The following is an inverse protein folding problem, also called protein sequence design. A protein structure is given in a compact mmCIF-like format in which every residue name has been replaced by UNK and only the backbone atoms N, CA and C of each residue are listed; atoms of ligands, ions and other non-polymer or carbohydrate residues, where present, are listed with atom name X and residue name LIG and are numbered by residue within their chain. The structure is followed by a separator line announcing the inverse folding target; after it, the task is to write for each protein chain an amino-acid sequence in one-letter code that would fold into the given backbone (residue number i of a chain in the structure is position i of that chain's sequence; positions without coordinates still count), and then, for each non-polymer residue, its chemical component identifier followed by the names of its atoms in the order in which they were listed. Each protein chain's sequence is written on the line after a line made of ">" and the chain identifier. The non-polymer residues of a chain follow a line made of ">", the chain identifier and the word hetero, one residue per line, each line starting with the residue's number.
data_IF_633073031859
#
_entry.id   IF_633073031859
#
_cell.length_a   1.000
_cell.length_b   1.000
_cell.length_c   1.000
_cell.angle_alpha   90.00
_cell.angle_beta   90.00
_cell.angle_gamma   90.00
#
_symmetry.space_group_name_H-M   'P 1'
#
loop_
_entity.id
_entity.type
_entity.pdbx_description
1 polymer ?
#
# COMPACT_ATOMS: atom_id res chain seq x y z
N UNK A 1 -38.94 20.19 11.87
CA UNK A 1 -37.79 19.09 12.45
C UNK A 1 -38.07 17.55 11.86
N UNK A 2 -36.78 17.07 11.20
CA UNK A 2 -37.25 15.86 10.65
C UNK A 2 -36.63 14.96 11.84
N UNK A 3 -37.16 14.71 12.99
CA UNK A 3 -37.05 13.54 13.49
C UNK A 3 -36.47 12.45 12.97
N UNK A 4 -35.39 12.27 12.88
CA UNK A 4 -34.39 11.08 12.17
C UNK A 4 -34.73 10.26 13.32
N UNK A 5 -35.34 8.65 12.42
CA UNK A 5 -35.81 7.87 13.44
C UNK A 5 -34.85 7.24 13.87
N UNK A 6 -34.25 6.43 15.30
CA UNK A 6 -32.87 6.21 15.86
C UNK A 6 -32.40 5.12 14.64
N UNK A 7 -33.39 3.82 14.00
CA UNK A 7 -33.21 3.35 13.05
C UNK A 7 -32.76 3.44 11.60
N UNK A 8 -33.06 4.98 11.17
CA UNK A 8 -31.93 5.55 10.45
C UNK A 8 -30.67 6.00 10.68
N UNK A 9 -30.42 6.62 11.84
CA UNK A 9 -29.43 6.88 12.24
C UNK A 9 -28.34 5.93 11.65
N UNK A 10 -28.66 4.57 12.74
CA UNK A 10 -27.88 3.48 12.77
C UNK A 10 -27.69 2.80 11.00
N UNK A 11 -28.76 3.09 10.00
CA UNK A 11 -28.20 3.06 8.95
C UNK A 11 -26.97 3.81 8.33
N UNK A 12 -27.35 4.93 8.43
CA UNK A 12 -26.09 6.23 8.42
C UNK A 12 -24.82 5.98 8.70
N UNK A 13 -25.05 5.24 9.92
CA UNK A 13 -23.80 5.31 11.04
C UNK A 13 -22.99 3.95 10.02
N UNK A 14 -23.56 2.63 9.85
CA UNK A 14 -22.80 1.89 9.40
C UNK A 14 -22.57 2.07 8.03
N UNK A 15 -23.49 2.72 6.97
CA UNK A 15 -22.84 3.21 5.98
C UNK A 15 -21.56 3.89 5.66
N UNK A 16 -21.69 4.83 6.58
CA UNK A 16 -20.74 5.37 7.06
C UNK A 16 -19.07 4.79 7.25
N UNK A 17 -19.54 3.51 7.68
CA UNK A 17 -18.16 2.40 8.80
C UNK A 17 -17.92 2.01 7.66
N UNK A 18 -18.83 1.74 6.79
CA UNK A 18 -18.69 0.59 5.46
C UNK A 18 -17.77 1.64 4.18
N UNK A 19 -18.23 2.49 4.44
CA UNK A 19 -17.37 3.60 3.59
C UNK A 19 -15.61 4.04 4.21
N UNK A 20 -16.09 4.10 5.54
CA UNK A 20 -14.30 4.58 5.87
C UNK A 20 -13.26 3.03 5.74
N UNK A 21 -13.39 1.65 5.73
CA UNK A 21 -12.83 0.69 5.88
C UNK A 21 -12.62 0.29 4.37
N UNK A 22 -13.69 0.79 3.57
CA UNK A 22 -13.36 0.83 2.38
C UNK A 22 -12.16 1.67 1.79
N UNK A 23 -11.92 2.93 2.51
CA UNK A 23 -11.24 3.83 2.07
C UNK A 23 -9.82 3.62 2.57
N UNK A 24 -9.98 3.17 3.95
CA UNK A 24 -8.34 2.47 4.55
C UNK A 24 -8.13 1.27 3.62
N UNK A 25 -8.50 0.51 3.15
CA UNK A 25 -8.22 -1.08 2.39
C UNK A 25 -7.30 0.13 0.44
N UNK A 26 -8.31 1.00 0.43
CA UNK A 26 -7.61 1.36 -0.85
C UNK A 26 -6.06 2.37 -0.56
N UNK A 27 -6.63 3.04 0.39
CA UNK A 27 -5.18 3.55 0.92
C UNK A 27 -4.10 3.02 0.97
N UNK A 28 -4.34 1.31 1.57
CA UNK A 28 -3.38 0.96 2.33
C UNK A 28 -2.85 -0.13 0.89
N UNK A 29 -3.46 -0.22 -0.09
CA UNK A 29 -3.11 -0.82 -1.32
C UNK A 29 -2.42 0.48 -2.65
N UNK A 30 -2.78 1.55 -2.10
CA UNK A 30 -1.86 2.60 -3.19
C UNK A 30 -0.62 3.01 -2.56
N UNK A 31 -0.43 2.69 -1.05
CA UNK A 31 0.95 2.59 -0.14
C UNK A 31 1.16 1.80 -0.82
N UNK A 32 1.13 0.58 -0.81
CA UNK A 32 1.73 -0.65 -1.12
C UNK A 32 2.32 -0.55 -2.73
N UNK A 33 0.98 -0.36 -3.64
CA UNK A 33 1.40 -0.01 -5.13
C UNK A 33 2.81 0.94 -4.83
N UNK A 34 3.14 1.79 -4.53
CA UNK A 34 3.65 3.08 -4.23
C UNK A 34 5.22 2.55 -3.84
N UNK A 35 5.42 1.22 -3.19
CA UNK A 35 6.08 1.15 -2.66
C UNK A 35 7.09 -0.29 -3.80
N UNK A 36 6.15 -0.84 -4.52
CA UNK A 36 6.50 -1.52 -5.24
C UNK A 36 6.93 -1.11 -6.63
N UNK A 37 6.38 0.07 -6.76
CA UNK A 37 6.78 0.75 -8.36
C UNK A 37 8.39 1.75 -8.06
N UNK A 38 8.77 1.71 -6.76
CA UNK A 38 9.94 2.35 -6.08
C UNK A 38 10.70 1.10 -6.34
N UNK A 39 10.78 -0.04 -6.32
CA UNK A 39 11.30 -1.56 -5.87
C UNK A 39 11.85 -1.77 -7.11
N UNK A 40 10.96 -1.93 -8.04
CA UNK A 40 11.46 -1.75 -9.58
C UNK A 40 12.30 -0.75 -10.62
N UNK A 41 11.96 0.25 -10.12
CA UNK A 41 12.73 1.36 -10.34
C UNK A 41 14.20 1.41 -9.93
N UNK A 42 14.35 0.91 -8.36
CA UNK A 42 15.59 0.90 -7.90
C UNK A 42 16.38 -0.67 -8.63
N UNK A 43 15.58 -1.83 -8.67
CA UNK A 43 16.20 -3.41 -9.53
C UNK A 43 16.98 -2.15 -10.27
N UNK A 44 16.11 -1.69 -11.46
CA UNK A 44 16.47 -0.82 -12.68
C UNK A 44 17.90 -0.16 -12.78
N UNK A 45 17.98 0.81 -11.69
CA UNK A 45 18.94 1.73 -11.25
C UNK A 45 20.56 0.29 -10.93
N UNK A 46 20.18 -0.34 -10.60
CA UNK A 46 21.04 -1.51 -9.86
C UNK A 46 21.26 -2.74 -11.20
N UNK A 47 20.58 -2.75 -12.07
CA UNK A 47 20.80 -3.88 -12.92
C UNK A 47 20.55 -4.95 -12.32
N UNK A 48 19.81 -5.18 -11.03
CA UNK A 48 19.50 -6.11 -10.27
C UNK A 48 18.26 -6.94 -9.66
N UNK A 49 17.57 -7.87 -10.72
CA UNK A 49 16.83 -8.17 -10.48
C UNK A 49 16.21 -8.77 -8.96
N UNK A 50 16.27 -8.26 -8.05
CA UNK A 50 16.20 -9.19 -6.87
C UNK A 50 14.45 -10.14 -6.76
N UNK A 51 13.64 -9.11 -6.95
CA UNK A 51 12.04 -10.06 -7.18
C UNK A 51 11.38 -9.53 -8.31
N UNK A 52 10.87 -10.62 -8.69
CA UNK A 52 9.32 -9.89 -9.66
C UNK A 52 8.08 -9.61 -9.29
N UNK A 53 7.60 -8.69 -9.75
CA UNK A 53 6.80 -7.86 -9.76
C UNK A 53 5.03 -9.10 -9.16
N UNK A 54 4.86 -10.54 -9.61
CA UNK A 54 3.81 -11.19 -8.72
C UNK A 54 4.36 -11.65 -7.14
N UNK A 55 5.32 -11.76 -7.34
CA UNK A 55 6.46 -11.95 -5.89
C UNK A 55 5.84 -10.59 -4.75
N UNK A 56 6.24 -9.22 -5.26
CA UNK A 56 6.42 -8.09 -4.69
C UNK A 56 4.55 -7.96 -4.32
N UNK A 57 3.99 -7.79 -4.95
CA UNK A 57 2.82 -7.92 -4.93
C UNK A 57 1.79 -8.65 -3.88
N UNK A 58 2.74 -9.82 -3.27
CA UNK A 58 2.24 -11.15 -2.67
C UNK A 58 2.89 -10.26 -1.26
N UNK A 59 4.18 -9.88 -0.95
CA UNK A 59 5.00 -9.62 -0.09
C UNK A 59 4.36 -8.13 0.93
N UNK A 60 4.59 -8.74 2.04
CA UNK A 60 3.92 -7.39 3.31
C UNK A 60 4.80 -6.21 2.98
N UNK A 61 3.95 -5.17 3.33
CA UNK A 61 4.78 -3.44 3.13
C UNK A 61 6.09 -3.69 3.91
N UNK A 62 6.53 -4.04 5.42
CA UNK A 62 7.62 -4.38 5.75
C UNK A 62 8.48 -4.78 5.12
N UNK A 63 8.12 -5.68 4.14
CA UNK A 63 9.11 -6.54 3.34
C UNK A 63 9.86 -6.12 2.11
N UNK A 64 8.45 -5.18 1.86
CA UNK A 64 8.90 -4.08 0.60
C UNK A 64 9.99 -2.69 1.05
N UNK A 65 9.57 -2.58 2.17
CA UNK A 65 10.16 -1.96 2.63
C UNK A 65 11.66 -2.07 2.95
N UNK A 66 12.05 -3.15 3.07
CA UNK A 66 13.31 -4.14 3.78
C UNK A 66 13.73 -4.23 2.74
N UNK A 67 13.67 -4.05 1.16
CA UNK A 67 13.79 -4.46 -0.23
C UNK A 67 14.15 -3.20 -0.68
N UNK A 68 13.49 -2.36 -0.33
CA UNK A 68 14.11 -0.65 -0.63
C UNK A 68 15.23 -0.58 0.19
N UNK A 69 15.43 -0.93 1.13
CA UNK A 69 16.62 -0.38 2.43
C UNK A 69 17.58 -0.96 1.33
N UNK A 70 17.82 -2.54 0.96
CA UNK A 70 18.90 -3.11 0.52
C UNK A 70 19.06 -3.00 -1.12
N UNK A 71 18.30 -2.49 -1.71
CA UNK A 71 18.40 -1.67 -3.05
C UNK A 71 18.85 -0.61 -3.13
N UNK A 72 18.68 0.36 -1.83
CA UNK A 72 19.54 1.66 -2.04
C UNK A 72 20.81 1.39 -1.32
N UNK A 73 21.25 0.71 -0.63
CA UNK A 73 22.91 0.60 -0.15
C UNK A 73 23.47 -0.29 -1.11
N UNK A 74 22.73 -1.65 -1.45
CA UNK A 74 23.33 -1.98 -3.21
C UNK A 74 23.91 -0.66 -4.32
N UNK A 75 22.49 0.32 -4.64
CA UNK A 75 23.19 1.34 -5.03
C UNK A 75 24.16 2.57 -4.69
N UNK A 76 24.55 2.84 -3.34
CA UNK A 76 25.25 3.40 -2.58
C UNK A 76 26.79 2.93 -2.84
N UNK A 77 27.00 1.75 -3.19
CA UNK A 77 28.20 0.92 -2.96
C UNK A 77 28.64 0.55 -4.52
N UNK A 78 27.53 0.96 -5.51
CA UNK A 78 28.35 1.46 -6.74
C UNK A 78 28.72 2.71 -7.56
N UNK A 79 28.14 3.74 -6.66
CA UNK A 79 28.40 5.06 -6.69
C UNK A 79 30.25 5.36 -6.10
#
# INVERSE_FOLDING_TARGET
>A
MIAKSPELRLIYDDRAKEAKDRYSELKDAEARGKLIGRIQTLQELVSDTISDDAILSSQTTESLEKMIRELKLRLVKRG
#
